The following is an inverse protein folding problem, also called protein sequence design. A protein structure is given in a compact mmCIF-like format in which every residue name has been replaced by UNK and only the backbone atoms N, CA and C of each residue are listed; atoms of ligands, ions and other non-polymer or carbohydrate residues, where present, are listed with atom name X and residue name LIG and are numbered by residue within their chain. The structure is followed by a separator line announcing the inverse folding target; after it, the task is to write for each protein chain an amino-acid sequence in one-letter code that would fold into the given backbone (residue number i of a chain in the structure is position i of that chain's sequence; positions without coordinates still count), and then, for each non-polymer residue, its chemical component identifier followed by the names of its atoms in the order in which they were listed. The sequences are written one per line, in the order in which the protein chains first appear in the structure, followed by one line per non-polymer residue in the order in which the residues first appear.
data_IF_385710560334
#
_entry.id   IF_385710560334
#
_cell.length_a   1.000
_cell.length_b   1.000
_cell.length_c   1.000
_cell.angle_alpha   90.00
_cell.angle_beta   90.00
_cell.angle_gamma   90.00
#
_symmetry.space_group_name_H-M   'P 1'
#
loop_
_entity.id
_entity.type
_entity.pdbx_description
1 polymer ?
#
# COMPACT_ATOMS: atom_id res chain seq x y z
N UNK A 1 10.13 12.08 -17.81
CA UNK A 1 8.93 11.45 -17.10
C UNK A 1 8.84 11.62 -15.46
N UNK A 2 8.47 12.61 -15.49
CA UNK A 2 8.19 12.90 -13.60
C UNK A 2 7.09 12.36 -12.52
N UNK A 3 6.13 11.69 -13.67
CA UNK A 3 5.21 10.97 -12.80
C UNK A 3 5.15 9.09 -11.93
N UNK A 4 6.51 8.85 -12.25
CA UNK A 4 6.56 7.23 -11.50
C UNK A 4 6.89 7.20 -10.19
N UNK A 5 6.42 6.06 -9.45
CA UNK A 5 7.15 5.83 -8.32
C UNK A 5 8.90 5.61 -8.54
N UNK A 6 9.81 5.48 -7.71
CA UNK A 6 10.98 5.24 -8.41
C UNK A 6 10.82 3.47 -8.57
N UNK A 7 10.34 2.68 -8.61
CA UNK A 7 9.92 1.61 -8.86
C UNK A 7 10.07 1.59 -10.51
N UNK A 8 9.62 2.77 -10.72
CA UNK A 8 9.86 2.70 -12.68
C UNK A 8 11.07 3.31 -13.36
N UNK A 9 11.85 4.19 -12.13
CA UNK A 9 12.75 4.53 -12.37
C UNK A 9 13.91 3.77 -13.08
N UNK A 10 13.90 2.40 -12.14
CA UNK A 10 15.18 1.47 -12.32
C UNK A 10 14.62 0.23 -12.93
N UNK A 11 13.43 0.07 -13.56
CA UNK A 11 13.02 -0.59 -15.10
C UNK A 11 12.42 -0.25 -16.00
N UNK A 12 13.89 0.95 -16.48
CA UNK A 12 13.43 1.46 -18.14
C UNK A 12 12.56 0.73 -18.79
N UNK A 13 12.88 -0.60 -19.19
CA UNK A 13 12.21 -1.24 -20.23
C UNK A 13 11.20 -1.84 -19.73
N UNK A 14 10.33 -1.60 -18.70
CA UNK A 14 8.82 -2.19 -18.50
C UNK A 14 7.99 -1.31 -19.81
N UNK A 15 7.07 -2.70 -20.11
CA UNK A 15 5.97 -1.82 -21.30
C UNK A 15 5.58 -0.63 -20.41
N UNK A 16 5.00 0.49 -21.08
CA UNK A 16 3.89 1.29 -20.65
C UNK A 16 2.48 1.01 -19.61
N UNK A 17 2.40 -0.44 -20.17
CA UNK A 17 1.02 -1.05 -19.93
C UNK A 17 1.28 -1.70 -18.31
N UNK A 18 2.58 -1.90 -18.11
CA UNK A 18 3.09 -2.61 -17.19
C UNK A 18 2.46 -1.37 -15.99
N UNK A 19 3.29 -0.82 -16.47
CA UNK A 19 3.32 0.82 -15.18
C UNK A 19 2.44 1.40 -14.93
N UNK A 20 1.32 1.36 -16.15
CA UNK A 20 -0.10 1.57 -15.77
C UNK A 20 -0.77 0.59 -14.81
N UNK A 21 -0.68 -0.74 -14.46
CA UNK A 21 -1.25 -1.83 -14.21
C UNK A 21 -0.67 -1.58 -12.88
N UNK A 22 0.67 -1.14 -12.39
CA UNK A 22 0.90 -1.12 -10.99
C UNK A 22 0.99 0.05 -10.54
N UNK A 23 0.89 1.33 -11.06
CA UNK A 23 0.04 2.60 -10.64
C UNK A 23 -1.46 2.51 -10.31
N UNK A 24 -2.27 1.16 -11.10
CA UNK A 24 -3.85 1.06 -10.62
C UNK A 24 -3.25 0.25 -8.94
N UNK A 25 -2.64 -0.53 -9.28
CA UNK A 25 -2.55 -1.24 -8.15
C UNK A 25 -2.10 -0.28 -6.94
N UNK A 26 -1.05 0.17 -6.51
CA UNK A 26 -0.80 0.76 -5.86
C UNK A 26 -1.80 2.22 -5.70
N UNK A 27 -2.67 2.46 -6.10
CA UNK A 27 -3.94 3.44 -5.75
C UNK A 27 -4.86 2.85 -5.66
N UNK A 28 -5.51 1.51 -6.21
CA UNK A 28 -6.37 0.58 -5.91
C UNK A 28 -6.37 -0.26 -4.21
N UNK A 29 -5.03 -0.54 -4.13
CA UNK A 29 -4.93 -1.60 -3.05
C UNK A 29 -5.22 -0.33 -1.43
N UNK A 30 -4.82 0.20 -1.31
CA UNK A 30 -5.59 1.04 -0.20
C UNK A 30 -7.06 1.06 -0.03
N UNK A 31 -7.47 1.46 -0.60
CA UNK A 31 -9.10 1.38 -1.53
C UNK A 31 -9.77 -0.02 -0.51
N UNK A 32 -9.24 -1.17 -1.70
CA UNK A 32 -9.70 -2.30 -1.28
C UNK A 32 -9.40 -2.65 -0.01
N UNK A 33 -8.64 -2.53 0.84
CA UNK A 33 -8.34 -2.88 1.83
C UNK A 33 -9.23 -1.98 3.11
N UNK A 34 -9.49 -1.05 2.68
CA UNK A 34 -9.88 0.14 3.51
C UNK A 34 -11.55 -0.53 3.46
N UNK A 35 -11.59 -0.92 2.20
CA UNK A 35 -13.11 -1.26 2.05
C UNK A 35 -13.97 -2.61 2.76
N UNK A 36 -12.88 -3.59 2.56
CA UNK A 36 -12.69 -4.66 3.33
C UNK A 36 -12.58 -4.55 4.49
N UNK A 37 -11.68 -3.52 5.07
CA UNK A 37 -12.21 -3.53 7.00
C UNK A 37 -13.42 -2.91 7.25
N UNK A 38 -13.91 -1.75 6.43
CA UNK A 38 -15.06 -1.08 6.81
C UNK A 38 -15.94 -2.08 7.02
N UNK A 39 -15.90 -3.56 5.47
CA UNK A 39 -17.01 -4.41 6.20
C UNK A 39 -17.38 -5.13 7.43
N UNK A 40 -15.85 -5.57 7.98
CA UNK A 40 -15.66 -6.11 9.23
C UNK A 40 -15.86 -5.34 10.37
N UNK A 41 -16.09 -4.16 10.33
CA UNK A 41 -16.56 -2.72 11.51
C UNK A 41 -18.17 -2.91 11.30
N UNK A 42 -18.95 -3.49 10.41
CA UNK A 42 -20.14 -3.86 10.43
C UNK A 42 -20.60 -5.22 11.32
N UNK A 43 -19.38 -5.56 11.83
CA UNK A 43 -19.94 -6.58 12.67
C UNK A 43 -20.32 -5.90 14.17
N UNK A 44 -21.17 -6.91 14.83
CA UNK A 44 -22.00 -6.79 16.37
C UNK A 44 -20.74 -6.51 17.16
N UNK A 45 -19.87 -7.01 17.09
CA UNK A 45 -18.24 -6.67 18.14
C UNK A 45 -17.30 -6.44 16.99
N UNK A 46 -17.34 -5.24 16.59
CA UNK A 46 -15.74 -4.70 15.70
C UNK A 46 -14.59 -5.03 16.14
N UNK A 47 -14.02 -5.19 15.44
CA UNK A 47 -12.77 -5.09 15.69
C UNK A 47 -11.42 -4.15 16.19
N UNK A 48 -11.03 -3.54 17.03
CA UNK A 48 -10.26 -2.27 16.81
C UNK A 48 -8.71 -2.58 16.06
N UNK A 49 -8.82 -3.87 15.25
CA UNK A 49 -8.00 -3.92 14.02
C UNK A 49 -8.27 -3.27 12.62
N UNK A 50 -9.26 -3.57 12.73
CA UNK A 50 -10.28 -3.05 11.35
C UNK A 50 -9.98 -1.65 11.22
N UNK A 51 -10.18 -0.69 12.39
CA UNK A 51 -10.12 0.82 12.63
C UNK A 51 -8.45 1.03 11.97
N UNK A 52 -7.52 0.62 13.00
CA UNK A 52 -6.53 0.77 12.76
C UNK A 52 -5.98 0.41 10.51
N UNK A 53 -6.58 -0.66 10.43
CA UNK A 53 -6.59 -0.77 8.64
C UNK A 53 -7.15 -0.08 8.07
N UNK A 54 -8.09 0.87 8.38
CA UNK A 54 -8.65 1.82 7.65
C UNK A 54 -7.82 3.17 7.64
N UNK A 55 -7.66 3.27 9.18
CA UNK A 55 -6.63 4.39 8.97
C UNK A 55 -5.15 4.61 8.06
N UNK A 56 -4.66 2.77 8.26
CA UNK A 56 -3.35 2.73 7.69
C UNK A 56 -3.42 3.21 6.10
N UNK A 57 -4.84 2.35 5.90
CA UNK A 57 -4.99 2.50 4.31
C UNK A 57 -5.63 4.07 3.98
N UNK A 58 -5.57 4.62 4.51
CA UNK A 58 -6.06 6.25 3.69
C UNK A 58 -5.02 6.88 4.13
N UNK A 59 -3.72 6.78 5.36
CA UNK A 59 -2.87 7.77 5.33
C UNK A 59 -1.79 6.54 3.91
N UNK A 60 -1.87 5.51 3.69
CA UNK A 60 -0.91 5.14 2.45
C UNK A 60 -1.54 5.47 1.51
N UNK A 61 -3.05 5.87 1.04
CA UNK A 61 -3.62 6.20 -0.35
C UNK A 61 -3.22 7.85 -0.42
N UNK A 62 -3.27 8.67 0.75
CA UNK A 62 -2.82 9.99 0.78
C UNK A 62 -0.83 9.80 0.22
N UNK A 63 -0.19 9.20 1.17
CA UNK A 63 0.94 8.98 0.66
C UNK A 63 1.35 8.88 -1.18
N UNK A 64 0.45 7.73 -1.55
CA UNK A 64 0.59 7.98 -2.94
C UNK A 64 -0.34 8.24 -3.99
N UNK A 65 -1.24 9.61 -3.49
CA UNK A 65 -2.04 10.40 -4.38
C UNK A 65 -0.95 11.65 -4.40
N UNK A 66 0.23 11.96 -3.63
CA UNK A 66 0.70 12.81 -3.49
C UNK A 66 1.82 12.63 -5.09
N UNK A 67 2.09 13.09 -6.15
CA UNK A 67 2.74 12.90 -7.63
C UNK A 67 4.30 13.24 -6.81
N UNK A 68 5.01 12.30 -7.75
CA UNK A 68 6.55 12.53 -7.49
C UNK A 68 6.70 13.99 -8.01
N UNK A 69 6.37 14.42 -8.73
CA UNK A 69 6.37 15.85 -9.63
C UNK A 69 6.22 16.54 -8.85
N UNK A 70 5.44 16.79 -7.36
CA UNK A 70 5.24 17.59 -6.36
C UNK A 70 6.37 17.73 -5.45
N UNK A 71 7.21 16.76 -5.34
CA UNK A 71 8.24 16.18 -4.59
C UNK A 71 9.57 17.05 -5.49
N UNK A 72 9.95 18.01 -5.58
CA UNK A 72 10.99 18.52 -6.28
C UNK A 72 12.03 17.75 -6.08
N UNK A 73 12.74 17.95 -4.51
CA UNK A 73 13.89 17.21 -4.11
C UNK A 73 13.73 15.63 -4.17
N UNK A 74 14.90 14.91 -4.04
CA UNK A 74 15.05 13.20 -4.09
C UNK A 74 14.42 12.87 -2.83
N UNK A 75 15.03 13.75 -1.53
CA UNK A 75 14.85 13.22 -0.44
C UNK A 75 13.83 12.91 0.24
N UNK A 76 12.61 14.30 -0.54
CA UNK A 76 11.59 14.15 0.28
C UNK A 76 10.58 12.91 -0.92
N UNK A 77 11.20 12.36 -1.97
CA UNK A 77 10.60 11.47 -2.47
C UNK A 77 11.01 9.86 -2.21
N UNK A 78 11.86 9.70 -1.63
CA UNK A 78 12.73 9.02 -0.67
C UNK A 78 11.89 9.06 0.86
N UNK A 79 11.77 9.87 0.97
CA UNK A 79 10.90 10.02 2.74
C UNK A 79 9.18 9.31 2.13
N UNK A 80 8.40 9.83 1.23
CA UNK A 80 7.73 9.64 1.11
C UNK A 80 7.41 8.29 0.95
N UNK A 81 8.49 7.18 0.31
CA UNK A 81 8.27 5.80 -0.22
C UNK A 81 8.71 4.83 0.57
N UNK A 82 9.42 5.90 1.91
CA UNK A 82 10.44 5.19 3.32
C UNK A 82 9.03 5.48 3.79
N UNK A 83 8.13 6.40 4.23
CA UNK A 83 6.97 6.43 4.79
C UNK A 83 5.67 5.34 4.62
N UNK A 84 5.76 5.02 3.10
CA UNK A 84 4.37 4.20 2.19
C UNK A 84 5.26 2.98 2.50
N UNK A 85 6.49 2.39 2.98
CA UNK A 85 7.14 1.15 3.34
C UNK A 85 6.44 1.32 4.95
N UNK A 86 6.85 2.01 5.46
CA UNK A 86 5.96 1.96 7.20
C UNK A 86 4.96 1.43 7.40
N UNK A 87 4.26 2.17 6.44
CA UNK A 87 2.71 2.10 6.46
C UNK A 87 2.04 0.88 5.97
N UNK A 88 2.69 0.48 4.96
CA UNK A 88 2.22 -0.83 4.45
C UNK A 88 2.81 -2.07 5.10
N UNK A 89 3.84 -1.79 6.14
CA UNK A 89 3.99 -2.68 7.19
C UNK A 89 3.15 -2.62 8.39
N UNK A 90 2.43 -1.58 9.03
CA UNK A 90 1.53 -1.09 9.56
C UNK A 90 0.45 -2.23 9.18
N UNK A 91 -0.07 -2.09 7.98
CA UNK A 91 -1.04 -2.41 7.53
C UNK A 91 -1.27 -4.08 7.90
N UNK A 92 0.26 -4.18 7.21
CA UNK A 92 0.24 -5.98 7.07
C UNK A 92 0.31 -6.51 8.63
N UNK A 93 0.99 -5.94 9.08
CA UNK A 93 0.71 -6.42 10.97
C UNK A 93 -0.72 -6.26 11.28
N UNK A 94 -1.10 -5.17 11.23
CA UNK A 94 -2.89 -5.44 11.98
C UNK A 94 -3.57 -5.95 11.17
N UNK A 95 -3.14 -5.94 9.48
CA UNK A 95 -4.31 -6.78 8.61
C UNK A 95 -4.14 -8.81 9.16
N UNK A 96 -2.97 -8.84 9.42
CA UNK A 96 -2.29 -10.32 9.83
C UNK A 96 -2.90 -10.41 11.38
N UNK A 97 -2.64 -9.73 12.13
CA UNK A 97 -3.59 -9.84 14.10
C UNK A 97 -5.09 -9.76 13.52
N UNK A 98 -5.66 -8.99 12.79
CA UNK A 98 -7.19 -8.98 12.29
C UNK A 98 -7.59 -10.55 11.89
N UNK A 99 -6.54 -10.99 10.88
CA UNK A 99 -7.23 -12.63 10.52
C UNK A 99 -7.21 -13.48 11.25
N UNK A 100 -5.90 -13.34 12.28
CA UNK A 100 -5.46 -14.20 13.48
C UNK A 100 -6.80 -13.99 14.61
N UNK A 101 -7.18 -12.87 15.01
CA UNK A 101 -8.03 -13.04 16.20
C UNK A 101 -9.60 -12.75 15.86
N UNK A 102 -10.02 -12.81 14.35
CA UNK A 102 -11.09 -12.71 13.78
C UNK A 102 -11.57 -13.83 12.47
N UNK A 103 -10.56 -14.23 12.34
CA UNK A 103 -10.46 -15.13 11.26
C UNK A 103 -9.99 -15.15 9.93
N UNK A 104 -10.03 -15.51 9.30
CA UNK A 104 -9.28 -15.49 7.39
C UNK A 104 -10.28 -15.66 7.01
N UNK A 105 -10.93 -14.19 5.95
CA UNK A 105 -11.60 -14.39 4.75
C UNK A 105 -10.55 -14.74 4.02
N UNK A 106 -11.18 -15.35 2.81
CA UNK A 106 -10.86 -15.72 1.23
C UNK A 106 -9.94 -14.57 0.26
N UNK A 107 -10.48 -13.16 0.80
CA UNK A 107 -9.81 -12.12 0.14
C UNK A 107 -8.39 -11.40 1.41
N UNK A 108 -8.06 -11.74 2.47
CA UNK A 108 -6.62 -12.12 2.88
C UNK A 108 -5.54 -12.32 2.67
N UNK A 109 -5.63 -13.38 2.23
CA UNK A 109 -4.17 -14.02 1.62
C UNK A 109 -3.94 -13.29 0.27
N UNK A 110 -4.38 -13.10 -1.00
CA UNK A 110 -4.14 -11.99 -1.97
C UNK A 110 -3.69 -10.85 -0.89
N UNK A 111 -4.45 -10.41 -0.46
CA UNK A 111 -4.31 -8.55 0.40
C UNK A 111 -3.01 -8.69 0.87
N UNK A 112 -2.67 -9.98 1.42
CA UNK A 112 -1.64 -10.26 2.29
C UNK A 112 -0.08 -9.94 1.51
N UNK A 113 -0.41 -10.82 0.29
CA UNK A 113 0.25 -10.92 -0.87
C UNK A 113 0.79 -9.92 -1.59
N UNK A 114 -0.34 -9.05 -2.20
CA UNK A 114 -0.13 -7.84 -2.45
C UNK A 114 1.08 -6.81 -1.71
N UNK A 115 0.18 -6.64 -0.81
CA UNK A 115 1.00 -5.67 0.48
C UNK A 115 2.54 -6.48 0.34
N UNK A 116 2.90 -7.28 0.46
CA UNK A 116 4.19 -7.61 1.14
C UNK A 116 4.45 -7.60 -0.49
N UNK A 117 4.06 -7.89 -1.98
CA UNK A 117 4.83 -7.25 -2.75
C UNK A 117 4.83 -6.02 -3.00
N UNK A 118 4.23 -4.84 -2.52
CA UNK A 118 4.45 -3.70 -2.52
C UNK A 118 5.78 -3.10 -1.68
N UNK A 119 5.62 -3.63 -0.33
CA UNK A 119 6.63 -3.68 0.07
C UNK A 119 7.99 -4.20 -0.58
N UNK A 120 8.49 -5.02 -1.33
CA UNK A 120 9.39 -5.69 -1.66
C UNK A 120 9.87 -4.36 -2.88
N UNK A 121 8.73 -4.34 -3.77
CA UNK A 121 9.29 -3.56 -4.76
C UNK A 121 9.45 -1.96 -4.05
N UNK A 122 8.97 -1.38 -3.35
CA UNK A 122 9.00 -0.28 -2.96
C UNK A 122 10.61 -0.07 -2.40
N UNK A 123 11.00 -1.29 -0.81
CA UNK A 123 11.80 -1.09 -0.53
C UNK A 123 12.72 -1.63 -1.56
N UNK A 124 12.95 -2.29 -3.25
CA UNK A 124 13.90 -2.30 -4.23
C UNK A 124 14.36 -1.36 -4.65
N UNK A 125 13.08 -0.61 -4.64
CA UNK A 125 13.85 1.28 -5.57
C UNK A 125 13.66 1.98 -4.34
N UNK A 126 14.06 2.14 -3.35
CA UNK A 126 14.82 2.92 -2.36
C UNK A 126 15.93 2.55 -2.32
N UNK A 127 16.41 0.91 -1.84
CA UNK A 127 17.81 0.59 -1.07
C UNK A 127 19.00 0.63 -2.74
N UNK A 128 17.88 0.00 -4.20
CA UNK A 128 18.86 0.06 -5.25
C UNK A 128 19.37 0.81 -6.07
#
# INVERSE_FOLDING_TARGET
MPDTPLIATYLPDLSPWVLTLLRFCVLSLPVLVAIAALMRLRSPHPPRAAWSCVVAAVLLFLCWLMPPAWLQQLQMRQFRDFAAIGIYGWLLFDWFRLGREDGWGRADLPALGAMTAMIALTGWGILG
#
